data_IF_945187725263
#
_entry.id   IF_945187725263
#
_cell.length_a   1.000
_cell.length_b   1.000
_cell.length_c   1.000
_cell.angle_alpha   90.00
_cell.angle_beta   90.00
_cell.angle_gamma   90.00
#
_symmetry.space_group_name_H-M   'P 1'
#
loop_
_entity.id
_entity.type
_entity.pdbx_description
1 polymer ?
#
# COMPACT_ATOMS: atom_id res chain seq x y z
N UNK A 1 -23.97 34.38 -54.55
CA UNK A 1 -24.12 35.39 -55.57
C UNK A 1 -23.41 35.39 -56.21
N UNK A 2 -22.80 35.22 -57.42
CA UNK A 2 -21.90 35.49 -58.64
C UNK A 2 -20.32 35.13 -58.42
N UNK A 3 -20.06 33.82 -58.82
CA UNK A 3 -20.28 33.66 -60.37
C UNK A 3 -18.90 35.08 -61.23
N UNK A 4 -17.62 34.29 -61.84
CA UNK A 4 -17.46 34.34 -63.21
C UNK A 4 -15.89 33.79 -63.15
N UNK A 5 -15.56 32.83 -64.11
CA UNK A 5 -15.77 32.43 -65.32
C UNK A 5 -14.06 33.45 -65.74
N UNK A 6 -13.80 32.05 -66.74
CA UNK A 6 -13.04 32.24 -68.22
C UNK A 6 -12.11 32.66 -67.86
N UNK A 7 -10.77 32.47 -68.92
CA UNK A 7 -10.65 31.48 -69.89
C UNK A 7 -9.55 31.37 -70.14
N UNK A 8 -9.41 30.13 -71.15
CA UNK A 8 -8.00 29.27 -71.64
C UNK A 8 -7.38 30.22 -72.75
N UNK A 9 -6.01 30.00 -72.33
CA UNK A 9 -5.57 30.04 -74.07
C UNK A 9 -3.92 29.15 -73.72
N UNK A 10 -4.22 28.51 -75.28
CA UNK A 10 -3.38 27.46 -75.55
C UNK A 10 -2.47 28.38 -75.98
N UNK A 11 -1.23 27.87 -75.72
CA UNK A 11 0.36 28.10 -76.35
C UNK A 11 1.08 26.25 -76.70
N UNK A 12 0.84 26.07 -77.58
CA UNK A 12 2.17 24.80 -77.92
C UNK A 12 3.25 25.68 -78.21
N UNK A 13 4.31 24.76 -77.50
CA UNK A 13 5.58 25.56 -78.38
C UNK A 13 6.51 23.90 -77.65
N UNK A 14 6.57 23.50 -79.01
CA UNK A 14 7.54 22.41 -79.79
C UNK A 14 8.51 22.09 -78.80
N UNK A 15 9.19 20.64 -78.55
CA UNK A 15 10.16 19.79 -78.47
C UNK A 15 11.60 20.07 -78.71
N UNK A 16 12.52 20.47 -77.76
CA UNK A 16 13.94 19.27 -77.94
C UNK A 16 14.04 18.45 -77.11
N UNK A 17 14.63 17.24 -77.11
CA UNK A 17 14.93 16.41 -76.23
C UNK A 17 16.66 16.57 -76.81
N UNK A 18 16.61 16.79 -74.95
CA UNK A 18 17.92 16.62 -74.74
C UNK A 18 17.95 15.64 -73.16
N UNK A 19 18.47 14.39 -73.72
CA UNK A 19 18.34 13.25 -72.77
C UNK A 19 19.58 13.38 -71.36
N UNK A 20 19.41 14.17 -70.17
CA UNK A 20 20.45 14.08 -69.08
C UNK A 20 19.60 13.43 -68.26
N UNK A 21 20.69 12.27 -68.39
CA UNK A 21 20.28 11.07 -67.07
C UNK A 21 20.04 12.04 -65.77
N UNK A 22 19.54 12.06 -64.73
CA UNK A 22 19.43 13.02 -63.70
C UNK A 22 19.78 11.38 -62.92
N UNK A 23 20.35 11.46 -62.16
CA UNK A 23 20.27 10.39 -60.90
C UNK A 23 19.45 10.48 -60.25
N UNK A 24 18.72 9.14 -60.05
CA UNK A 24 17.53 9.10 -59.06
C UNK A 24 18.08 8.75 -57.55
N UNK A 25 17.09 10.02 -56.74
CA UNK A 25 17.66 10.26 -55.48
C UNK A 25 17.74 8.73 -54.77
N UNK A 26 18.17 8.57 -54.11
CA UNK A 26 18.58 7.52 -53.57
C UNK A 26 16.94 7.69 -52.08
N UNK A 27 16.46 6.58 -52.42
CA UNK A 27 15.28 6.10 -51.43
C UNK A 27 16.28 6.02 -49.94
N UNK A 28 16.32 6.58 -49.07
CA UNK A 28 17.01 6.25 -47.68
C UNK A 28 15.77 5.46 -47.01
N UNK A 29 16.33 4.67 -47.38
CA UNK A 29 15.55 3.17 -46.75
C UNK A 29 15.40 3.61 -45.15
N UNK A 30 14.51 3.44 -44.85
CA UNK A 30 13.54 4.07 -43.70
C UNK A 30 14.14 3.09 -42.35
N UNK A 31 14.90 3.37 -41.45
CA UNK A 31 15.32 2.11 -40.41
C UNK A 31 14.58 1.15 -40.08
N UNK A 32 14.63 -0.30 -40.95
CA UNK A 32 13.60 -1.44 -40.44
C UNK A 32 14.40 -1.61 -39.00
N UNK A 33 13.11 -1.63 -37.83
CA UNK A 33 12.53 -1.39 -36.42
C UNK A 33 13.29 -3.17 -36.62
N UNK A 34 14.93 -3.46 -35.79
CA UNK A 34 15.20 -4.24 -35.70
C UNK A 34 14.73 -4.78 -34.40
N UNK A 35 13.45 -6.06 -34.56
CA UNK A 35 12.67 -6.21 -33.49
C UNK A 35 13.84 -7.76 -32.68
N UNK A 36 13.84 -7.34 -31.49
CA UNK A 36 14.75 -7.87 -30.94
C UNK A 36 13.94 -8.91 -29.98
N UNK A 37 14.36 -10.29 -30.17
CA UNK A 37 13.84 -11.54 -29.69
C UNK A 37 14.96 -12.42 -28.41
N UNK A 38 14.04 -13.12 -27.80
CA UNK A 38 15.21 -13.83 -26.99
C UNK A 38 16.57 -14.33 -26.98
N UNK A 39 16.65 -14.88 -28.42
CA UNK A 39 17.72 -15.40 -29.27
C UNK A 39 18.65 -14.21 -29.36
N UNK A 40 18.38 -13.03 -29.77
CA UNK A 40 18.92 -11.82 -30.11
C UNK A 40 19.75 -11.45 -29.02
N UNK A 41 19.30 -11.48 -27.80
CA UNK A 41 20.66 -11.20 -26.97
C UNK A 41 21.82 -12.03 -26.52
N UNK A 42 23.00 -11.66 -27.64
CA UNK A 42 23.98 -12.70 -27.82
C UNK A 42 24.51 -11.69 -27.07
N UNK A 43 25.23 -10.50 -27.12
CA UNK A 43 26.56 -10.34 -26.16
C UNK A 43 25.96 -9.89 -24.25
N UNK A 44 27.25 -10.28 -23.93
CA UNK A 44 26.73 -9.49 -22.23
C UNK A 44 26.34 -7.94 -22.60
N UNK A 45 26.92 -7.21 -23.10
CA UNK A 45 26.73 -5.55 -23.34
C UNK A 45 25.19 -5.54 -23.59
N UNK A 46 24.46 -6.32 -24.31
CA UNK A 46 22.75 -6.74 -24.59
C UNK A 46 22.16 -7.08 -23.60
N UNK A 47 22.65 -8.42 -23.05
CA UNK A 47 21.77 -8.65 -21.52
C UNK A 47 21.85 -7.66 -20.47
N UNK A 48 22.61 -7.08 -20.10
CA UNK A 48 22.72 -5.76 -19.19
C UNK A 48 21.82 -4.73 -19.59
N UNK A 49 22.26 -4.41 -20.65
CA UNK A 49 21.33 -3.47 -20.97
C UNK A 49 19.77 -3.51 -21.07
N UNK A 50 19.30 -4.75 -21.67
CA UNK A 50 18.15 -4.78 -21.35
C UNK A 50 17.24 -5.26 -20.13
N UNK A 51 18.65 -5.58 -19.63
CA UNK A 51 18.12 -5.63 -17.43
C UNK A 51 18.01 -4.22 -17.17
N UNK A 52 18.77 -3.56 -17.58
CA UNK A 52 19.27 -2.41 -16.70
C UNK A 52 17.19 -1.40 -17.28
N UNK A 53 17.17 -1.59 -18.53
CA UNK A 53 16.16 -0.98 -19.64
C UNK A 53 14.71 -1.77 -18.96
N UNK A 54 14.63 -2.65 -18.45
CA UNK A 54 13.40 -3.89 -17.66
C UNK A 54 13.33 -3.35 -16.05
N UNK A 55 14.09 -3.40 -15.41
CA UNK A 55 14.42 -2.27 -14.26
C UNK A 55 13.99 -1.00 -13.90
N UNK A 56 14.38 -0.10 -15.30
CA UNK A 56 13.63 1.56 -15.01
C UNK A 56 12.25 1.09 -15.86
N UNK A 57 12.04 0.24 -16.24
CA UNK A 57 10.39 0.50 -17.15
C UNK A 57 9.47 -0.30 -15.89
N UNK A 58 9.95 -0.72 -15.38
CA UNK A 58 9.64 -1.28 -14.23
C UNK A 58 9.39 -0.77 -12.48
N UNK A 59 10.24 0.19 -12.67
CA UNK A 59 10.26 1.62 -11.77
C UNK A 59 9.43 2.45 -12.44
N UNK A 60 8.88 2.98 -13.93
CA UNK A 60 8.23 3.72 -14.36
C UNK A 60 7.33 3.49 -14.16
N UNK A 61 6.60 2.14 -14.10
CA UNK A 61 5.45 1.47 -14.64
C UNK A 61 4.77 1.66 -13.15
N UNK A 62 5.83 1.37 -11.94
CA UNK A 62 5.36 1.59 -10.62
C UNK A 62 4.75 2.89 -10.12
N UNK A 63 5.64 4.34 -10.65
CA UNK A 63 5.36 5.55 -11.13
C UNK A 63 3.65 5.99 -11.29
N UNK A 64 3.47 5.02 -12.55
CA UNK A 64 1.98 5.06 -12.90
C UNK A 64 1.73 6.44 -13.68
N UNK A 65 2.69 7.25 -14.07
CA UNK A 65 2.51 7.90 -14.87
C UNK A 65 2.41 7.61 -16.45
N UNK A 66 2.07 8.21 -17.37
CA UNK A 66 2.11 7.97 -18.81
C UNK A 66 3.72 8.66 -19.43
N UNK A 67 4.01 7.78 -20.03
CA UNK A 67 5.46 8.35 -20.12
C UNK A 67 5.77 8.44 -21.64
N UNK A 68 6.50 9.14 -22.20
CA UNK A 68 7.34 9.26 -23.59
C UNK A 68 7.96 8.32 -23.80
N UNK A 69 7.85 7.49 -24.23
CA UNK A 69 8.79 6.69 -24.12
C UNK A 69 10.37 7.30 -25.46
N UNK A 70 9.99 7.99 -26.52
CA UNK A 70 10.33 8.52 -27.49
C UNK A 70 11.69 9.67 -27.02
N UNK A 71 10.89 10.47 -26.14
CA UNK A 71 11.18 11.80 -25.33
C UNK A 71 12.65 11.22 -24.48
N UNK A 72 12.27 10.29 -23.71
CA UNK A 72 13.00 9.38 -22.58
C UNK A 72 14.27 8.96 -23.30
N UNK A 73 14.23 7.95 -24.66
CA UNK A 73 15.09 7.42 -25.21
C UNK A 73 16.18 8.34 -25.72
N UNK A 74 15.91 9.40 -26.59
CA UNK A 74 16.30 10.37 -26.49
C UNK A 74 16.96 11.32 -25.53
N UNK A 75 16.69 11.55 -24.76
CA UNK A 75 17.56 12.22 -23.37
C UNK A 75 18.32 11.31 -22.42
N UNK A 76 18.25 9.94 -22.86
CA UNK A 76 19.25 8.81 -22.20
C UNK A 76 20.92 9.13 -23.45
N UNK A 77 20.01 8.78 -24.64
CA UNK A 77 21.09 8.80 -25.77
C UNK A 77 22.11 10.62 -25.82
N UNK A 78 21.30 10.81 -25.50
CA UNK A 78 22.15 12.57 -25.55
C UNK A 78 22.97 12.77 -23.89
N UNK A 79 22.39 12.22 -23.06
CA UNK A 79 23.56 12.60 -21.94
C UNK A 79 24.28 10.80 -22.42
N UNK A 80 24.33 9.83 -22.72
CA UNK A 80 25.48 8.75 -22.39
C UNK A 80 26.29 8.99 -24.04
N UNK A 81 26.15 10.21 -25.04
CA UNK A 81 26.91 10.61 -25.63
C UNK A 81 27.57 12.07 -25.82
N UNK A 82 27.24 12.67 -24.81
CA UNK A 82 27.50 13.84 -24.24
C UNK A 82 26.72 14.91 -25.46
N UNK A 83 26.06 14.65 -26.32
CA UNK A 83 25.24 15.99 -26.92
C UNK A 83 24.12 16.96 -25.77
N UNK A 84 24.03 17.91 -26.14
CA UNK A 84 23.60 18.97 -25.77
C UNK A 84 21.96 18.64 -25.33
N UNK A 85 21.03 18.46 -24.07
CA UNK A 85 20.10 18.46 -23.80
C UNK A 85 19.67 19.76 -24.47
N UNK A 86 17.89 19.07 -24.47
CA UNK A 86 16.73 19.61 -25.21
C UNK A 86 16.31 21.00 -24.32
N UNK A 87 16.39 20.46 -23.05
CA UNK A 87 15.99 21.55 -21.91
C UNK A 87 17.11 22.06 -21.21
N UNK A 88 17.22 23.01 -20.89
CA UNK A 88 18.02 23.36 -19.60
C UNK A 88 17.84 22.57 -18.28
N UNK A 89 18.80 22.94 -17.13
CA UNK A 89 19.08 22.36 -16.19
C UNK A 89 17.74 22.90 -15.35
N UNK A 90 17.23 24.13 -15.64
CA UNK A 90 16.01 24.60 -14.53
C UNK A 90 14.46 24.07 -15.20
N UNK A 91 14.45 23.83 -16.76
CA UNK A 91 13.86 23.12 -17.01
C UNK A 91 13.60 21.76 -17.00
N UNK A 92 14.37 21.08 -16.47
CA UNK A 92 14.58 19.75 -15.73
C UNK A 92 14.18 19.84 -14.77
N UNK A 93 14.52 20.42 -13.61
CA UNK A 93 13.96 20.75 -12.36
C UNK A 93 12.85 21.04 -12.07
N UNK A 94 12.15 22.02 -13.38
CA UNK A 94 10.66 22.04 -13.01
C UNK A 94 10.09 21.08 -13.42
N UNK A 95 10.07 20.51 -14.64
CA UNK A 95 9.05 19.17 -15.30
C UNK A 95 9.59 17.99 -14.03
N UNK A 96 10.71 17.62 -13.53
CA UNK A 96 10.43 16.74 -12.14
C UNK A 96 9.59 16.82 -11.13
N UNK A 97 9.76 18.27 -10.96
CA UNK A 97 8.91 18.76 -9.48
C UNK A 97 7.38 18.72 -10.11
N UNK A 98 7.09 19.01 -10.98
CA UNK A 98 5.68 18.65 -12.11
C UNK A 98 5.30 17.62 -11.50
N UNK A 99 6.28 16.40 -12.15
CA UNK A 99 5.81 14.88 -11.87
C UNK A 99 5.69 14.22 -10.32
N UNK A 100 6.78 15.16 -9.48
CA UNK A 100 6.38 14.80 -8.43
C UNK A 100 5.33 14.85 -8.12
N UNK A 101 4.70 16.69 -8.03
CA UNK A 101 3.25 16.46 -7.60
C UNK A 101 2.14 15.57 -8.04
N UNK A 102 2.32 15.55 -9.47
CA UNK A 102 1.25 14.62 -9.78
C UNK A 102 1.34 13.23 -9.64
N UNK A 103 2.28 13.13 -9.63
CA UNK A 103 2.24 11.48 -8.22
C UNK A 103 1.73 11.24 -7.25
N UNK A 104 2.20 12.63 -6.35
CA UNK A 104 1.22 12.41 -5.13
C UNK A 104 0.07 12.34 -5.48
N UNK A 105 -0.26 13.31 -5.99
CA UNK A 105 -1.88 13.79 -5.81
C UNK A 105 -2.74 12.36 -6.72
N UNK A 106 -2.25 11.73 -7.59
CA UNK A 106 -2.86 10.31 -8.11
C UNK A 106 -2.69 9.46 -6.63
N UNK A 107 -1.54 9.29 -5.79
CA UNK A 107 -1.38 8.47 -4.72
C UNK A 107 -2.43 9.03 -4.05
N UNK A 108 -2.91 10.23 -3.48
CA UNK A 108 -3.75 10.46 -2.78
C UNK A 108 -4.99 10.53 -3.06
N UNK A 109 -5.50 10.30 -4.50
CA UNK A 109 -6.75 10.19 -4.99
C UNK A 109 -6.84 8.52 -4.69
N UNK A 110 -5.85 7.44 -4.89
CA UNK A 110 -5.93 6.67 -5.33
C UNK A 110 -6.23 5.93 -3.63
N UNK A 111 -5.47 6.11 -2.80
CA UNK A 111 -5.87 6.03 -1.34
C UNK A 111 -7.53 6.21 -0.91
N UNK A 112 -7.72 7.67 -1.59
CA UNK A 112 -9.09 7.74 -0.69
C UNK A 112 -10.08 7.14 -1.62
N UNK A 113 -10.04 6.54 -2.45
CA UNK A 113 -10.77 6.01 -3.54
C UNK A 113 -11.30 4.38 -2.47
N UNK A 114 -9.59 3.67 -2.24
CA UNK A 114 -9.34 2.22 -1.72
C UNK A 114 -10.07 2.71 -0.12
N UNK A 115 -9.70 3.31 0.21
CA UNK A 115 -10.41 3.50 1.81
C UNK A 115 -12.05 3.64 1.89
N UNK A 116 -12.42 4.51 0.86
CA UNK A 116 -14.11 4.34 0.47
C UNK A 116 -14.87 2.91 0.04
N UNK A 117 -14.00 2.54 -0.86
CA UNK A 117 -14.29 0.79 -1.28
C UNK A 117 -13.93 0.12 0.25
N UNK A 118 -13.20 0.39 0.79
CA UNK A 118 -13.13 -0.70 2.13
C UNK A 118 -14.19 -0.23 3.34
N UNK A 119 -14.37 1.08 3.36
CA UNK A 119 -15.24 1.36 4.52
C UNK A 119 -16.69 0.62 3.65
N UNK A 120 -16.92 0.60 2.54
CA UNK A 120 -18.54 0.12 2.22
C UNK A 120 -18.22 -1.62 2.16
N UNK A 121 -17.21 -1.84 1.49
CA UNK A 121 -16.86 -3.34 1.62
C UNK A 121 -16.74 -4.04 3.28
N UNK A 122 -16.62 -3.25 4.41
CA UNK A 122 -16.65 -3.70 5.74
C UNK A 122 -17.99 -3.34 6.16
N UNK A 123 -18.46 -2.53 5.93
CA UNK A 123 -19.98 -2.20 6.47
C UNK A 123 -20.89 -3.94 5.80
N UNK A 124 -20.86 -3.61 4.30
CA UNK A 124 -21.64 -4.84 3.75
C UNK A 124 -20.86 -6.25 4.44
N UNK A 125 -20.24 -6.19 4.69
CA UNK A 125 -19.44 -7.55 5.25
C UNK A 125 -19.69 -8.25 6.57
N UNK A 126 -20.11 -6.87 7.37
CA UNK A 126 -20.70 -6.98 8.80
C UNK A 126 -21.61 -7.03 8.90
N UNK A 127 -22.64 -6.50 8.27
CA UNK A 127 -23.98 -6.69 8.39
C UNK A 127 -24.47 -7.90 7.80
N UNK A 128 -23.72 -8.87 6.73
CA UNK A 128 -23.72 -10.29 6.53
C UNK A 128 -23.52 -10.99 7.75
N UNK A 129 -22.37 -10.78 8.55
CA UNK A 129 -21.54 -11.72 9.42
C UNK A 129 -22.25 -12.08 10.89
N UNK A 130 -23.20 -10.79 11.26
CA UNK A 130 -23.36 -11.08 12.19
C UNK A 130 -24.79 -11.84 11.89
N UNK A 131 -25.41 -12.29 10.75
CA UNK A 131 -26.35 -13.53 11.00
C UNK A 131 -26.49 -14.96 11.00
N UNK A 132 -24.90 -15.23 11.03
CA UNK A 132 -24.44 -16.43 11.43
C UNK A 132 -24.77 -16.63 12.87
N UNK A 133 -25.27 -17.19 13.61
CA UNK A 133 -25.90 -17.51 14.70
C UNK A 133 -24.80 -18.04 16.10
N UNK A 134 -23.50 -18.35 15.30
CA UNK A 134 -22.39 -18.49 15.63
C UNK A 134 -20.94 -17.46 15.83
N UNK A 135 -21.73 -16.96 15.26
CA UNK A 135 -21.15 -15.05 15.38
C UNK A 135 -21.34 -14.04 16.64
N UNK A 136 -20.45 -13.59 17.26
CA UNK A 136 -20.57 -12.59 18.58
C UNK A 136 -20.31 -11.50 18.28
N UNK A 137 -21.22 -10.45 18.71
CA UNK A 137 -21.16 -9.21 18.15
C UNK A 137 -21.25 -7.90 19.47
N UNK A 138 -19.98 -7.43 19.77
CA UNK A 138 -20.10 -6.44 20.25
C UNK A 138 -20.92 -5.55 20.24
N UNK A 139 -20.83 -4.02 21.59
CA UNK A 139 -21.34 -2.95 21.46
C UNK A 139 -20.16 -2.34 20.17
N UNK A 140 -18.88 -2.33 20.42
CA UNK A 140 -17.79 -1.88 19.34
C UNK A 140 -18.06 -2.20 18.23
N UNK A 141 -18.54 -3.20 17.77
CA UNK A 141 -19.16 -3.63 16.19
C UNK A 141 -18.00 -4.84 16.21
N UNK A 142 -16.98 -5.22 17.38
CA UNK A 142 -16.23 -6.26 17.19
C UNK A 142 -17.26 -7.60 16.68
N UNK A 143 -17.20 -8.42 15.71
CA UNK A 143 -17.23 -9.63 15.69
C UNK A 143 -16.62 -10.56 16.10
N UNK A 144 -16.72 -12.04 16.56
CA UNK A 144 -16.00 -12.87 16.42
C UNK A 144 -16.87 -14.34 17.00
N UNK A 145 -16.05 -14.95 16.05
CA UNK A 145 -16.61 -16.67 16.38
C UNK A 145 -15.65 -17.90 17.09
N UNK A 146 -16.34 -18.50 18.51
CA UNK A 146 -15.08 -19.58 19.13
C UNK A 146 -14.68 -20.49 18.04
N UNK A 147 -13.47 -21.03 17.77
CA UNK A 147 -12.84 -22.24 16.95
C UNK A 147 -12.57 -23.29 18.06
N UNK A 148 -12.33 -22.98 18.69
CA UNK A 148 -11.82 -24.01 20.02
C UNK A 148 -12.16 -23.45 21.32
N UNK A 149 -12.43 -24.36 22.54
CA UNK A 149 -12.47 -23.65 23.78
C UNK A 149 -11.32 -23.64 23.96
N UNK A 150 -10.91 -22.48 24.98
CA UNK A 150 -9.85 -22.85 26.23
C UNK A 150 -10.57 -22.61 27.73
N UNK A 151 -9.75 -22.97 28.38
CA UNK A 151 -9.69 -23.00 30.01
C UNK A 151 -8.87 -22.16 30.56
N UNK A 152 -9.60 -21.66 31.71
CA UNK A 152 -8.99 -20.67 33.09
C UNK A 152 -9.49 -18.98 32.26
N UNK A 153 -8.93 -18.03 33.45
CA UNK A 153 -9.35 -16.77 33.41
C UNK A 153 -9.08 -16.03 32.08
N UNK A 154 -9.43 -15.24 31.77
CA UNK A 154 -9.51 -13.86 30.70
C UNK A 154 -8.53 -13.11 31.27
N UNK A 155 -7.13 -12.31 30.17
CA UNK A 155 -6.33 -11.53 30.86
C UNK A 155 -6.64 -10.04 30.77
N UNK A 156 -6.33 -9.54 31.67
CA UNK A 156 -6.84 -8.13 32.17
C UNK A 156 -5.45 -7.20 31.06
N UNK A 157 -6.15 -5.52 31.19
CA UNK A 157 -5.30 -5.09 30.29
C UNK A 157 -4.15 -5.14 30.89
N UNK A 158 -3.46 -5.18 31.86
CA UNK A 158 -2.09 -4.83 32.43
C UNK A 158 -1.28 -6.37 32.12
N UNK A 159 -2.41 -7.43 31.62
CA UNK A 159 -1.45 -8.54 31.69
C UNK A 159 -0.19 -9.14 30.38
N UNK A 160 0.31 -9.86 30.04
CA UNK A 160 1.04 -9.89 28.90
C UNK A 160 0.62 -11.29 29.01
N UNK A 161 -0.04 -11.22 27.14
CA UNK A 161 -0.39 -12.22 26.39
C UNK A 161 0.74 -13.14 25.56
N UNK A 162 0.60 -14.51 25.67
CA UNK A 162 1.37 -14.84 24.41
C UNK A 162 0.40 -15.73 23.30
N UNK A 163 0.63 -15.47 22.05
CA UNK A 163 -0.04 -15.67 21.03
C UNK A 163 0.02 -16.25 19.78
N UNK A 164 -0.65 -17.11 19.05
CA UNK A 164 -0.57 -17.25 17.78
C UNK A 164 -1.44 -16.94 17.01
N UNK A 165 -1.31 -15.99 15.57
CA UNK A 165 -2.12 -15.36 14.86
C UNK A 165 -1.83 -15.51 13.23
N UNK A 166 -3.11 -15.28 12.36
CA UNK A 166 -3.28 -14.91 11.20
C UNK A 166 -3.71 -13.43 10.92
N UNK A 167 -3.11 -12.81 10.57
CA UNK A 167 -3.60 -11.32 10.14
C UNK A 167 -4.41 -10.65 8.73
N UNK A 168 -5.30 -11.29 7.72
CA UNK A 168 -6.37 -10.91 6.48
C UNK A 168 -6.80 -9.79 6.48
N UNK A 169 -7.32 -9.28 5.04
CA UNK A 169 -7.93 -8.29 4.68
C UNK A 169 -8.94 -8.53 3.93
N UNK A 170 -9.99 -7.81 4.43
CA UNK A 170 -11.54 -9.02 3.58
C UNK A 170 -11.15 -9.52 2.74
N UNK A 171 -10.52 -9.11 1.39
CA UNK A 171 -9.63 -9.98 -0.15
C UNK A 171 -8.83 -11.10 0.11
N UNK A 172 -8.21 -11.13 1.41
CA UNK A 172 -7.40 -12.40 2.07
C UNK A 172 -6.12 -11.84 2.00
N UNK A 173 -5.90 -11.21 1.48
CA UNK A 173 -4.29 -10.56 1.26
C UNK A 173 -3.75 -10.42 3.17
N UNK A 174 -2.87 -11.70 3.57
CA UNK A 174 -2.44 -11.32 4.96
C UNK A 174 -1.37 -10.69 4.53
N UNK A 175 -1.35 -9.75 5.87
CA UNK A 175 -0.18 -8.39 6.23
C UNK A 175 0.53 -8.90 7.63
N UNK A 176 -0.12 -10.01 8.24
CA UNK A 176 0.49 -10.03 9.59
C UNK A 176 0.17 -11.39 9.90
N UNK A 177 1.57 -12.60 10.38
CA UNK A 177 1.31 -13.82 10.69
C UNK A 177 2.78 -14.43 11.94
N UNK A 178 2.14 -14.58 12.68
CA UNK A 178 3.53 -15.01 13.95
C UNK A 178 3.36 -16.68 13.21
N UNK A 179 2.79 -17.45 12.40
CA UNK A 179 2.69 -18.28 12.00
C UNK A 179 4.24 -18.39 11.03
N UNK A 180 4.05 -18.23 9.97
CA UNK A 180 4.75 -17.63 9.02
C UNK A 180 6.16 -17.47 9.40
N UNK A 181 6.35 -16.52 10.63
CA UNK A 181 7.19 -15.97 11.16
C UNK A 181 8.31 -16.99 12.35
N UNK A 182 7.04 -18.18 12.41
CA UNK A 182 7.33 -19.41 12.87
C UNK A 182 8.05 -19.68 14.69
N UNK A 183 7.65 -18.14 15.39
CA UNK A 183 7.18 -17.70 16.86
C UNK A 183 6.02 -17.14 17.28
N UNK A 184 5.82 -17.47 18.47
CA UNK A 184 4.17 -17.17 19.12
C UNK A 184 4.82 -15.61 19.68
N UNK A 185 3.48 -14.46 19.12
CA UNK A 185 4.11 -13.45 19.82
C UNK A 185 3.38 -13.01 21.26
N UNK A 186 4.28 -12.44 21.84
CA UNK A 186 4.28 -11.89 23.16
C UNK A 186 3.96 -10.47 23.37
N UNK A 187 3.02 -9.52 24.32
CA UNK A 187 2.56 -8.24 24.16
C UNK A 187 1.37 -8.45 25.50
N UNK A 188 1.76 -6.94 25.65
CA UNK A 188 0.60 -6.47 26.79
C UNK A 188 -0.60 -6.18 26.59
N UNK A 189 -1.34 -6.58 26.62
CA UNK A 189 -2.39 -6.48 25.97
C UNK A 189 -3.10 -5.01 25.67
N UNK A 190 -2.77 -3.65 27.07
CA UNK A 190 -3.08 -2.21 26.32
C UNK A 190 -2.03 -1.73 25.19
N UNK A 191 -1.05 -2.66 24.80
CA UNK A 191 -0.25 -2.22 24.11
C UNK A 191 -0.39 -2.22 22.16
N UNK A 192 -1.99 -2.99 22.26
CA UNK A 192 -2.34 -3.42 20.73
C UNK A 192 -3.73 -2.27 20.39
N UNK A 193 -3.85 -2.45 19.21
CA UNK A 193 -5.64 -2.28 18.81
C UNK A 193 -6.40 -1.87 19.70
N UNK A 194 -7.45 -1.40 19.82
CA UNK A 194 -8.37 -1.74 20.86
C UNK A 194 -9.48 -2.61 20.69
N UNK A 195 -9.69 -3.35 19.08
CA UNK A 195 -10.03 -4.45 19.40
C UNK A 195 -9.66 -5.69 19.46
N UNK A 196 -8.11 -5.79 19.44
CA UNK A 196 -7.38 -6.81 20.25
C UNK A 196 -7.34 -6.90 21.69
N UNK A 197 -7.74 -5.45 22.22
CA UNK A 197 -7.44 -5.33 23.74
C UNK A 197 -8.84 -6.18 24.30
N UNK A 198 -10.19 -5.91 23.45
CA UNK A 198 -11.51 -6.27 23.55
C UNK A 198 -11.89 -7.40 23.39
N UNK A 199 -11.15 -8.61 22.62
CA UNK A 199 -11.07 -9.37 22.03
C UNK A 199 -10.56 -10.28 23.13
N UNK A 200 -9.42 -9.81 23.80
CA UNK A 200 -8.28 -10.65 24.52
C UNK A 200 -9.65 -11.18 25.90
N UNK A 201 -10.42 -10.17 26.54
CA UNK A 201 -11.79 -10.24 27.33
C UNK A 201 -12.25 -11.04 27.78
N UNK A 202 -12.19 -11.76 26.05
CA UNK A 202 -12.89 -12.98 26.11
C UNK A 202 -12.44 -14.40 26.18
N UNK A 203 -11.15 -14.05 25.51
CA UNK A 203 -10.27 -15.32 25.12
C UNK A 203 -9.90 -16.03 26.48
N UNK A 204 -9.47 -17.47 27.05
CA UNK A 204 -8.85 -17.88 27.88
C UNK A 204 -7.79 -18.68 27.46
N UNK A 205 -6.82 -18.82 27.78
CA UNK A 205 -5.66 -19.98 27.50
C UNK A 205 -6.19 -21.29 26.85
N UNK A 206 -5.87 -21.47 25.71
CA UNK A 206 -5.72 -22.72 24.53
C UNK A 206 -7.26 -22.43 23.69
N UNK A 207 -7.74 -20.94 24.13
CA UNK A 207 -9.13 -20.88 23.01
C UNK A 207 -8.20 -20.16 21.53
N UNK A 208 -9.12 -20.75 20.41
CA UNK A 208 -8.94 -19.91 19.38
C UNK A 208 -10.17 -19.48 18.87
N UNK A 209 -9.90 -18.12 18.19
CA UNK A 209 -10.90 -17.12 17.69
C UNK A 209 -10.68 -16.87 16.24
N UNK A 210 -11.64 -17.11 15.55
CA UNK A 210 -11.89 -16.16 14.04
C UNK A 210 -12.50 -14.96 14.81
N UNK A 211 -11.92 -13.76 14.36
CA UNK A 211 -12.02 -11.67 14.86
C UNK A 211 -12.41 -11.28 13.88
N UNK A 212 -13.30 -10.46 13.40
CA UNK A 212 -13.37 -9.24 12.47
C UNK A 212 -13.57 -7.75 13.15
N UNK A 213 -12.40 -7.19 13.42
CA UNK A 213 -12.00 -6.00 13.89
C UNK A 213 -12.76 -4.65 12.73
N UNK A 214 -13.87 -4.18 12.66
CA UNK A 214 -13.90 -2.97 12.76
C UNK A 214 -12.53 -2.20 12.85
N UNK A 215 -12.40 -1.02 11.17
CA UNK A 215 -11.24 -0.09 11.17
C UNK A 215 -11.74 0.69 12.54
N UNK A 216 -12.67 1.56 12.90
CA UNK A 216 -12.77 2.23 14.01
C UNK A 216 -11.81 1.76 15.39
N UNK A 217 -11.90 0.68 15.68
CA UNK A 217 -11.27 -0.11 16.88
C UNK A 217 -9.50 -0.73 15.99
N UNK A 218 -9.49 -0.34 14.82
CA UNK A 218 -8.17 -0.58 14.29
C UNK A 218 -6.93 0.46 13.96
N UNK A 219 -6.97 0.38 12.86
CA UNK A 219 -6.20 1.45 12.35
C UNK A 219 -6.94 2.73 11.68
N UNK A 220 -7.93 2.90 12.03
CA UNK A 220 -9.21 3.92 11.15
C UNK A 220 -9.47 4.74 9.54
N UNK A 221 -9.67 5.48 9.70
CA UNK A 221 -9.05 6.23 8.30
C UNK A 221 -7.87 5.96 7.50
N UNK A 222 -6.80 6.00 8.46
CA UNK A 222 -5.46 6.21 7.88
C UNK A 222 -5.06 5.19 7.37
N UNK A 223 -5.43 4.14 8.01
CA UNK A 223 -4.68 2.65 8.13
C UNK A 223 -3.72 2.69 8.57
N UNK A 224 -2.75 1.63 8.07
CA UNK A 224 -1.04 1.39 8.27
C UNK A 224 -0.70 1.07 6.80
N UNK A 225 0.01 2.19 6.28
CA UNK A 225 0.23 1.67 5.25
C UNK A 225 2.08 1.32 4.88
N UNK A 226 2.52 0.23 4.04
CA UNK A 226 1.82 -0.03 2.93
C UNK A 226 0.84 -1.07 2.55
N UNK A 227 0.38 -1.38 3.33
CA UNK A 227 -0.29 -2.58 3.34
C UNK A 227 -1.90 -2.60 4.01
N UNK A 228 -2.13 -2.04 4.61
CA UNK A 228 -3.35 -1.89 5.22
C UNK A 228 -4.20 -0.43 5.33
N UNK A 229 -4.49 -0.62 3.91
CA UNK A 229 -5.49 0.80 3.51
C UNK A 229 -6.34 1.51 4.16
N UNK A 230 -7.02 2.48 4.83
CA UNK A 230 -7.69 2.97 5.91
C UNK A 230 -9.27 2.87 5.31
N UNK A 231 -9.46 2.40 6.57
CA UNK A 231 -11.30 2.12 6.56
C UNK A 231 -10.84 0.43 6.42
N UNK A 232 -9.89 -0.15 6.84
CA UNK A 232 -9.96 -1.82 6.28
C UNK A 232 -10.39 -2.22 7.64
N UNK A 233 -11.06 -3.72 7.38
CA UNK A 233 -11.70 -4.43 7.80
C UNK A 233 -10.61 -5.72 8.21
N UNK A 234 -10.28 -6.02 9.46
CA UNK A 234 -9.26 -6.64 10.00
C UNK A 234 -9.90 -8.25 9.94
N UNK A 235 -9.33 -9.09 9.40
CA UNK A 235 -9.98 -10.53 10.08
C UNK A 235 -8.36 -11.04 11.08
N UNK A 236 -8.42 -11.54 11.48
CA UNK A 236 -7.60 -12.31 12.46
C UNK A 236 -8.57 -13.79 12.87
N UNK A 237 -6.88 -15.02 12.46
CA UNK A 237 -7.41 -15.89 13.59
C UNK A 237 -6.33 -15.76 14.83
N UNK A 238 -7.04 -15.96 15.73
CA UNK A 238 -5.91 -15.60 16.64
C UNK A 238 -6.17 -17.16 17.92
N UNK A 239 -5.13 -17.41 18.71
CA UNK A 239 -5.09 -18.81 19.73
C UNK A 239 -4.30 -18.11 20.73
N UNK A 240 -4.92 -17.89 21.73
CA UNK A 240 -4.37 -17.70 22.81
C UNK A 240 -3.57 -18.53 23.69
N UNK A 241 -2.19 -18.81 23.72
CA UNK A 241 -1.47 -19.57 24.19
C UNK A 241 -1.66 -19.75 25.61
N UNK A 242 -1.15 -18.12 26.14
CA UNK A 242 -0.58 -18.08 27.39
C UNK A 242 -1.50 -16.81 28.05
N UNK A 243 -1.57 -16.70 29.23
CA UNK A 243 -1.52 -15.18 29.95
C UNK A 243 -0.53 -15.15 31.54
N UNK A 244 0.52 -14.05 31.52
CA UNK A 244 1.24 -13.61 32.04
C UNK A 244 1.02 -12.83 33.05
N UNK A 245 0.48 -12.68 34.22
CA UNK A 245 -0.69 -12.13 35.20
C UNK A 245 1.18 -10.94 35.30
N UNK A 246 0.25 -9.50 35.22
CA UNK A 246 1.52 -8.54 35.72
C UNK A 246 1.43 -8.45 37.55
N UNK A 247 2.67 -8.30 37.72
CA UNK A 247 2.76 -8.94 39.62
C UNK A 247 2.44 -7.01 39.51
N UNK A 248 1.53 -6.51 39.81
CA UNK A 248 1.66 -5.14 40.15
C UNK A 248 1.88 -5.26 42.02
N UNK A 249 2.65 -5.04 42.37
CA UNK A 249 2.85 -4.82 43.69
C UNK A 249 1.80 -4.66 44.80
N UNK A 250 0.94 -5.20 45.22
CA UNK A 250 -0.27 -4.65 46.09
C UNK A 250 0.63 -3.80 47.31
N UNK A 251 0.92 -2.78 47.03
CA UNK A 251 1.10 -1.62 48.11
C UNK A 251 -0.12 -1.88 49.38
N UNK A 252 0.08 -3.06 49.82
CA UNK A 252 -0.41 -2.91 51.18
C UNK A 252 -0.59 -1.70 52.17
N UNK A 253 -1.95 -1.01 51.98
CA UNK A 253 -2.00 0.40 53.06
C UNK A 253 -1.85 -0.27 54.12
N UNK A 254 -0.98 -0.50 55.14
CA UNK A 254 -0.62 -0.79 55.90
C UNK A 254 -1.06 0.60 57.24
N UNK A 255 -1.73 0.90 56.85
CA UNK A 255 -2.18 2.29 57.68
C UNK A 255 -1.97 1.74 59.46
N UNK A 256 -0.78 2.11 60.21
CA UNK A 256 -1.04 1.68 61.56
C UNK A 256 -1.63 2.70 62.60
N UNK A 257 -2.90 1.96 62.53
CA UNK A 257 -3.90 2.40 63.74
C UNK A 257 -3.35 2.48 65.07
N UNK A 258 -3.75 3.55 65.49
CA UNK A 258 -3.09 3.73 67.13
C UNK A 258 -1.92 5.09 67.21
N UNK A 259 -2.51 6.20 67.53
CA UNK A 259 -1.81 7.02 68.27
C UNK A 259 -3.10 7.16 69.50
N UNK A 260 -2.43 7.12 70.76
CA UNK A 260 -3.35 6.68 71.83
C UNK A 260 -2.96 7.86 72.07
N UNK A 261 -3.74 9.24 72.07
CA UNK A 261 -3.98 10.53 72.87
C UNK A 261 -3.74 10.04 74.47
N UNK A 262 -2.95 10.17 74.95
CA UNK A 262 -2.87 10.32 76.15
C UNK A 262 -2.49 11.83 76.84
N UNK A 263 -3.73 12.37 77.70
CA UNK A 263 -4.02 13.27 78.41
C UNK A 263 -3.41 13.28 79.42
N UNK A 264 -2.22 13.88 79.83
CA UNK A 264 -1.67 14.03 81.73
C UNK A 264 -2.19 15.64 81.75
N UNK A 265 -2.91 16.07 82.63
CA UNK A 265 -3.14 17.53 83.29
C UNK A 265 -2.04 17.11 84.61
N UNK A 266 -1.88 18.40 84.64
CA UNK A 266 -1.76 19.01 85.92
C UNK A 266 -0.78 20.08 86.30
N UNK A 267 -1.80 20.98 86.78
CA UNK A 267 -0.96 22.19 87.22
C UNK A 267 -0.88 22.49 88.59
N UNK A 268 -0.07 22.93 89.41
CA UNK A 268 -0.81 24.21 89.53
C UNK A 268 0.94 25.43 89.33
#
# INVERSE_FOLDING_TARGET
>A
MKHIISLFVFGVFLVLTACSSSPKPAVEAEPVAVEFTKDSLITMVQKYSYALGADVGQTLKNIGVEMDMEAFNLAVSHEMEAKPLLMTDEEIEAALESLLIQVQEMRETKAKEEAQQAKEAQANFLEKNKLDSTVKVTESGLQYKILKNGEGNSPKRTDIVKVHYVGTLLDGTEFDSSIKRGEALSFEVANVIEGWQELMTYMSPGMKVKAWIPSDIAYGEAGAEPIIPGNSLLIFEVELLEVIPSVVPELEASVPDSVEEKSEGEAP
#
